data_IF_925654624333
#
_entry.id   IF_925654624333
#
_cell.length_a   1.000
_cell.length_b   1.000
_cell.length_c   1.000
_cell.angle_alpha   90.00
_cell.angle_beta   90.00
_cell.angle_gamma   90.00
#
_symmetry.space_group_name_H-M   'P 1'
#
loop_
_entity.id
_entity.type
_entity.pdbx_description
1 polymer ?
#
# COMPACT_ATOMS: atom_id res chain seq x y z
N UNK A 1 -6.01 13.23 7.07
CA UNK A 1 -5.92 14.12 8.33
C UNK A 1 -5.61 15.16 8.28
N UNK A 2 -5.59 16.07 8.72
CA UNK A 2 -4.97 17.45 8.25
C UNK A 2 -4.61 18.20 9.14
N UNK A 3 -3.36 19.21 8.50
CA UNK A 3 -1.90 19.86 9.71
C UNK A 3 -0.53 19.96 9.18
N UNK A 4 0.02 20.75 9.47
CA UNK A 4 0.92 21.65 9.56
C UNK A 4 2.22 20.76 8.36
N UNK A 5 2.98 20.93 7.88
CA UNK A 5 4.05 20.48 7.07
C UNK A 5 5.15 19.83 8.61
N UNK A 6 5.55 18.49 8.81
CA UNK A 6 6.25 17.99 10.29
C UNK A 6 5.09 17.53 11.14
N UNK A 7 3.95 17.75 11.10
CA UNK A 7 3.07 17.26 12.07
C UNK A 7 3.20 15.45 12.04
N UNK A 8 4.20 14.91 11.62
CA UNK A 8 3.87 13.33 11.14
C UNK A 8 2.87 12.74 10.61
N UNK A 9 1.66 13.50 9.46
CA UNK A 9 1.07 12.82 8.87
C UNK A 9 0.84 11.53 8.22
N UNK A 10 2.63 11.84 7.11
CA UNK A 10 3.21 10.97 6.51
C UNK A 10 3.58 9.36 7.25
N UNK A 11 3.82 9.62 8.49
CA UNK A 11 5.00 8.87 9.21
C UNK A 11 3.54 7.65 9.45
N UNK A 12 2.42 8.67 9.77
CA UNK A 12 0.98 7.79 10.54
C UNK A 12 0.63 7.25 9.73
N UNK A 13 0.38 7.77 8.04
CA UNK A 13 -0.43 6.96 6.90
C UNK A 13 0.51 6.04 6.88
N UNK A 14 1.94 5.69 6.52
CA UNK A 14 2.91 4.96 6.52
C UNK A 14 2.69 3.70 7.48
N UNK A 15 2.82 4.24 8.68
CA UNK A 15 2.52 3.19 9.37
C UNK A 15 1.26 2.34 9.84
N UNK A 16 -0.10 2.99 9.17
CA UNK A 16 -1.17 2.40 9.29
C UNK A 16 -1.33 1.62 7.48
N UNK A 17 -0.47 2.04 6.56
CA UNK A 17 -0.11 1.39 5.88
C UNK A 17 0.87 0.00 5.65
N UNK A 18 1.54 -0.21 6.54
CA UNK A 18 2.53 -1.53 7.20
C UNK A 18 4.04 -0.80 6.37
N UNK A 19 4.14 0.26 5.54
CA UNK A 19 5.23 0.67 4.55
C UNK A 19 6.37 1.30 6.18
N UNK A 20 5.71 1.66 7.21
CA UNK A 20 6.54 1.66 8.46
C UNK A 20 6.28 1.06 9.66
N UNK A 21 7.51 0.66 10.55
CA UNK A 21 6.91 0.27 11.90
C UNK A 21 7.13 1.70 13.18
N UNK A 22 6.04 0.89 14.02
CA UNK A 22 5.51 1.87 15.45
C UNK A 22 6.68 1.38 16.16
N UNK A 23 7.27 2.30 16.81
CA UNK A 23 8.25 1.77 18.33
C UNK A 23 7.09 1.44 19.30
N UNK A 24 6.56 1.75 19.33
CA UNK A 24 5.09 1.63 21.20
C UNK A 24 4.29 1.90 20.76
N UNK A 25 3.11 1.05 21.71
CA UNK A 25 1.86 1.30 21.23
C UNK A 25 1.34 -0.17 20.36
N UNK A 26 0.00 -0.26 20.43
CA UNK A 26 -0.65 -1.27 19.37
C UNK A 26 -1.36 -1.09 17.98
N UNK A 27 -1.40 -1.68 17.10
CA UNK A 27 -1.98 -1.43 15.95
C UNK A 27 -2.94 -2.49 15.57
N UNK A 28 -4.36 -2.27 15.94
CA UNK A 28 -5.14 -3.57 15.54
C UNK A 28 -5.84 -3.43 14.05
N UNK A 29 -5.67 -4.61 13.51
CA UNK A 29 -6.26 -4.74 11.84
C UNK A 29 -7.12 -5.93 11.82
N UNK A 30 -8.43 -5.66 11.14
CA UNK A 30 -9.40 -6.43 11.82
C UNK A 30 -9.56 -7.31 12.69
N UNK A 31 -9.30 -6.52 14.26
CA UNK A 31 -9.53 -6.91 15.15
C UNK A 31 -8.27 -7.91 15.84
N UNK A 32 -7.01 -7.78 14.83
CA UNK A 32 -5.87 -8.69 15.18
C UNK A 32 -4.87 -7.75 15.61
N UNK A 33 -4.31 -7.98 16.46
CA UNK A 33 -2.99 -7.51 16.59
C UNK A 33 -1.90 -7.18 15.91
N UNK A 34 -1.21 -6.39 15.28
CA UNK A 34 -0.49 -6.39 14.80
C UNK A 34 1.12 -7.11 15.32
N UNK A 35 1.50 -6.85 16.17
CA UNK A 35 2.39 -7.12 16.90
C UNK A 35 2.42 -9.02 16.57
N UNK A 36 1.47 -9.35 16.21
CA UNK A 36 1.82 -10.95 16.18
C UNK A 36 1.23 -11.15 14.57
N UNK A 37 1.70 -10.07 13.85
CA UNK A 37 1.65 -10.32 12.40
C UNK A 37 3.03 -10.84 11.58
N UNK A 38 3.22 -12.02 11.33
CA UNK A 38 4.76 -12.25 10.57
C UNK A 38 4.54 -11.55 9.59
N UNK A 39 5.91 -11.60 8.46
CA UNK A 39 6.25 -10.35 7.45
C UNK A 39 5.05 -11.27 6.19
N UNK A 40 5.22 -12.35 6.09
CA UNK A 40 3.76 -12.58 5.26
C UNK A 40 2.28 -12.36 5.54
N UNK A 41 1.88 -12.08 6.69
CA UNK A 41 0.42 -11.18 7.05
C UNK A 41 1.03 -10.05 6.83
N UNK A 42 1.93 -8.91 6.97
CA UNK A 42 1.75 -7.54 6.34
C UNK A 42 2.15 -7.70 4.77
N UNK A 43 3.11 -8.70 4.18
CA UNK A 43 2.47 -8.82 2.69
C UNK A 43 1.04 -9.07 2.04
N UNK A 44 0.32 -9.75 2.63
CA UNK A 44 -0.89 -10.05 2.78
C UNK A 44 -2.13 -8.82 2.39
N UNK A 45 -1.69 -8.09 3.80
CA UNK A 45 -2.52 -6.92 4.27
C UNK A 45 -2.26 -5.96 2.81
N UNK A 46 -0.50 -5.51 2.79
CA UNK A 46 -0.30 -4.68 1.69
C UNK A 46 -1.39 -5.40 0.50
N UNK A 47 -0.97 -6.17 0.18
CA UNK A 47 -1.73 -6.63 -1.14
C UNK A 47 -2.97 -7.00 -1.51
N UNK A 48 -4.28 -7.08 -0.29
CA UNK A 48 -5.43 -7.05 -0.63
C UNK A 48 -6.05 -6.01 0.20
N UNK A 49 -5.41 -4.93 0.60
CA UNK A 49 -6.07 -4.24 1.81
C UNK A 49 -5.52 -2.83 2.14
N UNK A 50 -4.49 -2.84 1.15
CA UNK A 50 -3.72 -1.35 1.23
C UNK A 50 -3.38 -0.55 -0.07
N UNK A 51 -3.86 0.57 -1.05
CA UNK A 51 -4.03 1.03 -1.74
C UNK A 51 -3.40 2.56 -1.45
N UNK A 52 -1.61 2.56 -1.94
CA UNK A 52 -1.39 3.69 -1.71
C UNK A 52 -1.63 4.66 -2.74
N UNK A 53 -2.17 6.06 -2.44
CA UNK A 53 -1.77 7.09 -3.70
C UNK A 53 -1.39 8.18 -3.19
N UNK A 54 0.27 8.87 -3.72
CA UNK A 54 1.28 9.89 -3.33
C UNK A 54 1.04 11.12 -3.94
N UNK A 55 1.21 12.14 -3.46
CA UNK A 55 1.01 13.45 -3.84
C UNK A 55 1.76 13.83 -4.75
N UNK A 56 3.20 12.68 -4.77
CA UNK A 56 3.92 12.75 -6.36
C UNK A 56 3.59 11.36 -6.70
N UNK A 57 3.14 11.18 -8.33
CA UNK A 57 2.67 9.99 -8.78
C UNK A 57 3.00 9.09 -8.99
N UNK A 58 4.77 9.09 -8.47
CA UNK A 58 5.09 7.34 -8.42
C UNK A 58 5.41 6.85 -9.67
N UNK A 59 4.82 7.99 -10.61
CA UNK A 59 5.14 6.71 -12.08
C UNK A 59 6.24 6.39 -12.48
N UNK A 60 6.80 5.17 -12.83
CA UNK A 60 7.23 4.77 -14.49
C UNK A 60 7.48 5.36 -15.29
N UNK A 61 8.61 6.59 -15.34
CA UNK A 61 8.33 7.55 -16.39
C UNK A 61 8.23 6.99 -17.96
N UNK A 62 9.18 5.91 -18.33
CA UNK A 62 9.27 5.16 -19.69
C UNK A 62 8.16 4.47 -19.47
N UNK A 63 7.39 3.70 -18.85
CA UNK A 63 5.76 3.17 -19.11
C UNK A 63 4.82 3.94 -19.98
N UNK A 64 4.02 3.20 -20.41
CA UNK A 64 2.74 3.79 -20.61
C UNK A 64 1.88 3.80 -19.29
N UNK A 65 0.73 4.67 -19.14
CA UNK A 65 -0.19 4.69 -18.05
C UNK A 65 -0.83 3.55 -17.80
N UNK A 66 -0.96 2.16 -19.41
CA UNK A 66 -1.56 1.44 -19.06
C UNK A 66 -0.98 0.30 -17.76
N UNK A 67 0.59 0.17 -18.41
CA UNK A 67 1.74 -0.56 -18.09
C UNK A 67 2.01 -0.08 -16.58
N UNK A 68 2.05 1.00 -16.14
CA UNK A 68 2.04 1.50 -14.75
C UNK A 68 0.70 0.97 -14.11
N UNK A 69 -0.34 1.01 -14.25
CA UNK A 69 -1.63 0.41 -13.58
C UNK A 69 -1.17 -1.22 -13.72
N UNK A 70 -0.65 -1.85 -14.60
CA UNK A 70 -1.02 -2.99 -14.48
C UNK A 70 0.33 -3.77 -14.14
N UNK A 71 1.40 -3.00 -13.06
CA UNK A 71 2.32 -3.19 -12.67
C UNK A 71 1.92 -3.56 -11.26
N UNK A 72 1.09 -2.44 -10.72
CA UNK A 72 0.15 -2.82 -9.45
C UNK A 72 -0.55 -3.72 -9.29
N UNK A 73 -1.85 -4.01 -10.38
CA UNK A 73 -2.14 -5.34 -10.39
C UNK A 73 -1.66 -6.79 -10.76
N UNK A 74 -0.14 -6.72 -10.85
CA UNK A 74 0.37 -7.73 -11.10
C UNK A 74 1.49 -8.57 -9.78
N UNK A 75 1.68 -7.71 -8.97
CA UNK A 75 1.39 -7.69 -7.44
C UNK A 75 0.79 -8.74 -6.80
N UNK A 76 -1.04 -7.91 -6.97
CA UNK A 76 -1.96 -8.94 -6.31
C UNK A 76 -2.23 -9.65 -6.63
N UNK A 77 -1.14 -10.74 -7.95
CA UNK A 77 -0.84 -11.96 -8.49
C UNK A 77 -2.56 -12.48 -9.71
N UNK A 78 -2.97 -11.05 -10.19
CA UNK A 78 -3.78 -11.19 -10.85
C UNK A 78 -3.26 -11.78 -12.46
N UNK A 79 -3.94 -12.82 -13.63
CA UNK A 79 -3.62 -13.53 -14.30
C UNK A 79 -3.69 -11.92 -15.61
N UNK A 80 -2.43 -11.73 -16.88
CA UNK A 80 -2.59 -11.16 -17.72
C UNK A 80 -3.90 -10.38 -18.19
N UNK A 81 -4.41 -11.39 -18.82
CA UNK A 81 -5.77 -11.37 -19.41
C UNK A 81 -6.71 -10.50 -18.19
N UNK A 82 -6.72 -11.12 -17.48
CA UNK A 82 -7.70 -10.31 -16.23
C UNK A 82 -7.07 -8.62 -15.63
N UNK A 83 -5.75 -8.49 -15.75
CA UNK A 83 -5.14 -7.43 -15.64
C UNK A 83 -5.67 -6.28 -16.44
N UNK A 84 -5.40 -6.48 -18.07
CA UNK A 84 -5.85 -5.73 -18.82
C UNK A 84 -6.94 -5.47 -19.09
N UNK A 85 -7.98 -6.15 -18.82
CA UNK A 85 -9.54 -5.56 -18.53
C UNK A 85 -10.01 -4.93 -17.72
N UNK A 86 -9.13 -4.99 -16.52
CA UNK A 86 -9.87 -4.01 -15.22
C UNK A 86 -8.52 -2.96 -15.23
N UNK A 87 -7.24 -2.23 -15.96
CA UNK A 87 -6.79 -1.55 -16.32
C UNK A 87 -7.26 -0.97 -17.43
N UNK A 88 -8.44 -0.93 -17.95
CA UNK A 88 -9.01 -0.15 -18.81
C UNK A 88 -10.88 0.24 -18.19
#
# INVERSE_FOLDING_TARGET
ILGPSGSGKTTLLNIIGGLDRYEEGDLVINGVSTREYKDRDWDSYRNHTIGFVFQSYNLIPHQTVLANVELALTISGISKKARTKRAK
#
